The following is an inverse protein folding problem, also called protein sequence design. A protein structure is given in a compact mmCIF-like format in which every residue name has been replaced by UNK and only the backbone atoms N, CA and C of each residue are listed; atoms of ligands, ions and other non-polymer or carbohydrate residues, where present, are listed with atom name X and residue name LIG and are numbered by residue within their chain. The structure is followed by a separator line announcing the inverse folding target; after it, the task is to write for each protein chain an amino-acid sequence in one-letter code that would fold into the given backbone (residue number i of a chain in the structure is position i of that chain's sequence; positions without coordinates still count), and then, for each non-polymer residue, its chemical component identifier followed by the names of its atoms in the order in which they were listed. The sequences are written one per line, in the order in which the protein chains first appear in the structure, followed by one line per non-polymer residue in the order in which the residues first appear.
data_IF_742784243079
#
_entry.id   IF_742784243079
#
_cell.length_a   1.000
_cell.length_b   1.000
_cell.length_c   1.000
_cell.angle_alpha   90.00
_cell.angle_beta   90.00
_cell.angle_gamma   90.00
#
_symmetry.space_group_name_H-M   'P 1'
#
loop_
_entity.id
_entity.type
_entity.pdbx_description
1 polymer ?
#
# COMPACT_ATOMS: atom_id res chain seq x y z
N UNK A 1 -39.72 39.08 15.74
CA UNK A 1 -39.22 37.96 15.15
C UNK A 1 -38.06 38.32 14.48
N UNK A 2 -37.32 38.91 14.27
CA UNK A 2 -35.68 39.60 13.67
C UNK A 2 -34.95 38.95 14.59
N UNK A 3 -34.91 38.45 15.96
CA UNK A 3 -33.79 38.03 16.94
C UNK A 3 -34.24 36.61 16.96
N UNK A 4 -34.76 35.99 16.21
CA UNK A 4 -35.24 33.94 16.36
C UNK A 4 -34.04 33.73 15.20
N UNK A 5 -34.02 34.55 13.63
CA UNK A 5 -33.78 34.05 12.61
C UNK A 5 -31.98 34.40 12.71
N UNK A 6 -31.87 35.02 13.54
CA UNK A 6 -30.04 35.43 13.85
C UNK A 6 -29.76 34.06 14.60
N UNK A 7 -30.24 33.75 15.90
CA UNK A 7 -29.70 32.59 16.58
C UNK A 7 -29.26 31.11 15.41
N UNK A 8 -30.61 31.10 14.69
CA UNK A 8 -30.45 29.93 13.84
C UNK A 8 -29.58 30.03 12.43
N UNK A 9 -28.67 31.14 12.01
CA UNK A 9 -27.89 31.11 11.48
C UNK A 9 -26.61 30.77 12.18
N UNK A 10 -26.25 31.10 13.74
CA UNK A 10 -25.11 30.87 14.12
C UNK A 10 -24.83 29.49 14.54
N UNK A 11 -25.95 28.78 14.69
CA UNK A 11 -26.02 26.93 14.83
C UNK A 11 -25.56 25.99 13.72
N UNK A 12 -25.18 27.12 12.71
CA UNK A 12 -24.50 25.90 11.47
C UNK A 12 -23.45 25.86 11.37
N UNK A 13 -22.47 26.76 11.75
CA UNK A 13 -20.84 26.98 11.93
C UNK A 13 -20.53 25.68 13.26
N UNK A 14 -21.15 25.39 13.89
CA UNK A 14 -20.19 24.24 14.75
C UNK A 14 -20.24 22.92 14.41
N UNK A 15 -20.48 22.53 12.94
CA UNK A 15 -20.23 20.81 13.01
C UNK A 15 -18.53 20.98 12.53
N UNK A 16 -18.17 20.38 13.90
CA UNK A 16 -16.91 19.72 14.08
C UNK A 16 -16.40 19.71 12.40
N UNK A 17 -15.20 19.73 12.00
CA UNK A 17 -14.24 19.57 11.42
C UNK A 17 -13.80 17.84 11.78
N UNK A 18 -14.53 17.03 11.41
CA UNK A 18 -13.67 15.64 11.99
C UNK A 18 -12.55 16.02 10.90
N UNK A 19 -11.32 15.78 11.63
CA UNK A 19 -10.22 15.74 11.02
C UNK A 19 -10.22 14.67 11.08
N UNK A 20 -10.06 14.27 9.74
CA UNK A 20 -9.78 12.44 9.39
C UNK A 20 -8.31 12.23 9.98
N UNK A 21 -8.50 11.14 11.55
CA UNK A 21 -7.45 11.03 12.13
C UNK A 21 -6.43 10.16 11.02
N UNK A 22 -5.52 10.74 10.83
CA UNK A 22 -4.29 10.06 10.17
C UNK A 22 -4.03 9.07 10.90
N UNK A 23 -4.38 7.57 10.33
CA UNK A 23 -3.49 6.30 10.80
C UNK A 23 -2.35 6.07 10.40
N UNK A 24 -1.49 6.47 11.66
CA UNK A 24 -0.12 6.57 11.27
C UNK A 24 0.74 5.19 10.93
N UNK A 25 1.20 5.44 9.95
CA UNK A 25 1.70 4.67 8.82
C UNK A 25 2.66 4.19 9.78
N UNK A 26 3.31 2.11 9.77
CA UNK A 26 3.45 1.78 10.32
C UNK A 26 5.25 1.60 10.04
N UNK A 27 6.56 1.69 11.01
CA UNK A 27 7.60 1.80 10.26
C UNK A 27 8.21 0.67 10.48
N UNK A 28 9.00 0.45 9.62
CA UNK A 28 9.44 -1.22 9.19
C UNK A 28 10.86 -1.51 8.09
N UNK A 29 11.50 -2.20 8.46
CA UNK A 29 12.20 -2.05 7.39
C UNK A 29 12.29 -3.32 7.07
N UNK A 30 12.64 -3.69 5.89
CA UNK A 30 12.73 -5.16 5.34
C UNK A 30 13.72 -5.81 4.05
N UNK A 31 14.15 -6.49 4.28
CA UNK A 31 15.07 -6.94 2.83
C UNK A 31 14.60 -7.82 1.41
N UNK A 32 14.71 -7.42 0.15
CA UNK A 32 14.26 -8.13 -0.83
C UNK A 32 14.64 -9.11 -1.06
N UNK A 33 14.31 -10.16 -1.54
CA UNK A 33 15.12 -11.52 -1.69
C UNK A 33 16.59 -11.37 -2.29
N UNK A 34 17.11 -10.40 -3.07
CA UNK A 34 18.14 -10.19 -4.04
C UNK A 34 18.93 -9.31 -2.34
N UNK A 35 18.53 -8.96 -1.21
CA UNK A 35 19.13 -8.53 -0.08
C UNK A 35 19.00 -7.26 0.29
N UNK A 36 18.41 -6.39 -1.16
CA UNK A 36 18.21 -4.86 -1.26
C UNK A 36 17.51 -4.51 -0.27
N UNK A 37 17.64 -3.32 1.59
CA UNK A 37 17.10 -3.32 2.10
C UNK A 37 16.22 -2.09 1.99
N UNK A 38 14.85 -1.85 1.98
CA UNK A 38 14.37 -0.59 2.36
C UNK A 38 14.17 -0.59 3.81
N UNK A 39 13.95 0.68 3.96
CA UNK A 39 13.22 1.15 5.36
C UNK A 39 13.16 2.81 5.55
N UNK A 40 11.63 2.48 5.66
CA UNK A 40 10.26 3.37 5.85
C UNK A 40 10.74 4.69 6.42
N UNK A 41 11.09 4.57 7.77
CA UNK A 41 11.76 5.50 8.40
C UNK A 41 12.71 6.72 7.83
N UNK A 42 13.42 5.78 6.84
CA UNK A 42 14.44 6.96 5.96
C UNK A 42 13.86 7.10 4.51
N UNK A 43 12.77 6.76 3.98
CA UNK A 43 12.21 7.12 2.70
C UNK A 43 11.40 8.74 3.26
N UNK A 44 11.60 9.52 2.00
CA UNK A 44 11.47 10.81 2.03
C UNK A 44 10.02 10.53 0.71
N UNK A 45 10.44 10.27 -0.17
CA UNK A 45 10.13 9.89 -1.19
C UNK A 45 8.67 9.08 -0.73
N UNK A 46 7.65 8.98 -1.74
CA UNK A 46 6.25 8.25 -2.03
C UNK A 46 6.57 6.83 -2.10
N UNK A 47 6.00 5.66 -1.59
CA UNK A 47 6.24 4.23 -1.96
C UNK A 47 5.03 3.76 -1.94
N UNK A 48 4.97 2.12 -2.75
CA UNK A 48 3.96 1.66 -3.10
C UNK A 48 4.08 0.08 -2.40
N UNK A 49 3.53 -0.74 -1.54
CA UNK A 49 3.60 -1.74 -1.37
C UNK A 49 1.77 -2.36 -1.70
N UNK A 50 2.15 -3.21 -2.11
CA UNK A 50 1.34 -4.87 -2.24
C UNK A 50 1.74 -5.92 -1.84
N UNK A 51 0.79 -6.06 -0.70
CA UNK A 51 0.57 -7.80 -0.11
C UNK A 51 -0.20 -8.43 -0.72
N UNK A 52 0.51 -9.27 -0.64
CA UNK A 52 0.39 -10.97 -1.97
C UNK A 52 0.63 -11.86 -1.04
N UNK A 53 0.22 -13.46 -1.67
CA UNK A 53 0.89 -14.71 -1.46
C UNK A 53 0.85 -15.29 -2.96
N UNK A 54 1.92 -16.61 -2.82
CA UNK A 54 2.25 -17.16 -4.38
C UNK A 54 0.68 -17.86 -4.56
N UNK A 55 -0.20 -18.45 -4.25
CA UNK A 55 -1.59 -18.66 -4.77
C UNK A 55 -2.48 -18.06 -4.88
N UNK A 56 -2.56 -16.54 -4.77
CA UNK A 56 -3.45 -15.61 -4.97
C UNK A 56 -3.30 -15.49 -6.53
N UNK A 57 -5.05 -15.62 -7.27
CA UNK A 57 -4.98 -15.56 -8.81
C UNK A 57 -5.32 -14.41 -9.12
N UNK A 58 -5.95 -13.48 -7.95
CA UNK A 58 -5.71 -12.19 -8.47
C UNK A 58 -4.31 -11.30 -8.67
N UNK A 59 -3.51 -11.81 -7.72
CA UNK A 59 -2.03 -10.87 -7.46
C UNK A 59 -1.28 -11.37 -8.54
N UNK A 60 -1.60 -12.75 -9.42
CA UNK A 60 -1.16 -12.89 -10.66
C UNK A 60 -1.12 -12.52 -11.39
N UNK A 61 -2.13 -11.80 -11.81
CA UNK A 61 -2.57 -10.72 -13.03
C UNK A 61 -2.22 -9.63 -12.58
N UNK A 62 -2.45 -8.79 -11.18
CA UNK A 62 -1.71 -7.67 -10.89
C UNK A 62 -0.84 -7.10 -10.79
N UNK A 63 0.80 -8.26 -9.87
CA UNK A 63 1.42 -7.50 -9.87
C UNK A 63 2.42 -7.57 -11.40
N UNK A 64 2.39 -8.09 -12.81
CA UNK A 64 2.68 -7.51 -13.54
C UNK A 64 2.41 -6.22 -14.20
N UNK A 65 1.04 -6.22 -13.75
CA UNK A 65 0.45 -5.14 -14.36
C UNK A 65 1.13 -3.83 -13.19
N UNK A 66 0.70 -4.07 -12.39
CA UNK A 66 1.34 -2.83 -11.25
C UNK A 66 3.17 -2.60 -11.51
N UNK A 67 3.83 -3.49 -11.54
CA UNK A 67 4.91 -3.56 -11.78
C UNK A 67 5.38 -2.46 -12.85
N UNK A 68 4.82 -3.05 -14.64
CA UNK A 68 5.06 -2.31 -15.70
C UNK A 68 4.38 -0.87 -15.36
N UNK A 69 2.79 -0.96 -14.55
CA UNK A 69 2.58 0.71 -15.19
C UNK A 69 3.57 1.25 -14.02
N UNK A 70 4.21 1.25 -12.48
CA UNK A 70 5.11 1.86 -11.97
C UNK A 70 6.57 1.96 -12.39
N UNK A 71 7.16 0.98 -13.13
CA UNK A 71 8.39 1.32 -13.88
C UNK A 71 8.11 1.90 -15.06
N UNK A 72 7.00 2.17 -15.54
CA UNK A 72 7.09 3.09 -16.64
C UNK A 72 6.64 4.62 -16.42
N UNK A 73 6.04 5.18 -15.57
CA UNK A 73 5.47 6.25 -15.17
C UNK A 73 6.07 7.04 -13.63
N UNK A 74 6.47 6.03 -12.90
CA UNK A 74 6.89 6.01 -11.37
C UNK A 74 8.52 5.45 -11.07
N UNK A 75 9.57 5.33 -12.58
CA UNK A 75 10.66 4.58 -12.16
C UNK A 75 11.35 4.76 -10.67
N UNK A 76 11.48 6.13 -9.79
CA UNK A 76 12.15 6.23 -8.97
C UNK A 76 11.41 6.07 -7.35
N UNK A 77 10.11 5.88 -7.37
CA UNK A 77 9.07 5.71 -6.60
C UNK A 77 9.33 4.28 -6.03
N UNK A 78 9.32 3.38 -4.99
CA UNK A 78 10.18 2.46 -4.16
C UNK A 78 8.90 1.58 -4.48
N UNK A 79 8.68 0.24 -4.86
CA UNK A 79 7.64 -0.65 -5.02
C UNK A 79 7.85 -1.63 -4.38
N UNK A 80 7.02 -3.05 -3.55
CA UNK A 80 7.52 -3.47 -2.58
C UNK A 80 6.35 -4.50 -3.17
N UNK A 81 6.61 -5.24 -3.11
CA UNK A 81 5.30 -6.63 -3.17
C UNK A 81 6.13 -7.61 -1.73
N UNK A 82 5.14 -7.68 -0.82
CA UNK A 82 5.54 -8.66 0.43
C UNK A 82 4.62 -9.49 0.88
N UNK A 83 5.19 -10.88 0.98
CA UNK A 83 4.23 -11.92 1.21
C UNK A 83 4.44 -12.27 3.33
N UNK A 84 3.36 -12.17 3.92
CA UNK A 84 3.47 -11.91 4.93
C UNK A 84 3.08 -13.79 5.29
N UNK A 85 2.40 -14.67 4.03
CA UNK A 85 2.57 -16.23 4.68
C UNK A 85 2.75 -16.78 5.21
N UNK A 86 3.04 -17.14 5.93
CA UNK A 86 4.37 -17.92 6.95
C UNK A 86 4.64 -19.49 6.22
N UNK A 87 3.68 -20.11 5.44
CA UNK A 87 3.61 -21.44 4.50
C UNK A 87 4.80 -21.30 2.98
N UNK A 88 4.68 -19.78 2.43
CA UNK A 88 5.39 -19.37 1.45
C UNK A 88 6.76 -19.24 1.70
N UNK A 89 7.44 -20.15 1.24
CA UNK A 89 9.18 -19.80 1.54
C UNK A 89 9.64 -18.56 0.50
N UNK A 90 10.62 -18.28 1.59
CA UNK A 90 11.85 -17.52 -0.32
C UNK A 90 11.80 -17.79 -1.50
N UNK A 91 11.99 -19.26 -1.76
CA UNK A 91 11.51 -19.98 -2.88
C UNK A 91 10.88 -19.87 -3.85
N UNK A 92 9.50 -20.24 -2.82
CA UNK A 92 8.46 -20.30 -3.53
C UNK A 92 7.91 -18.94 -4.07
N UNK A 93 8.13 -17.35 -3.35
CA UNK A 93 8.45 -16.29 -3.95
C UNK A 93 9.32 -16.14 -5.47
N UNK A 94 10.71 -16.96 -5.33
CA UNK A 94 11.06 -16.17 -6.04
C UNK A 94 10.69 -17.62 -7.30
N UNK A 95 10.34 -18.71 -7.40
CA UNK A 95 9.63 -19.75 -8.86
C UNK A 95 8.29 -18.43 -8.96
N UNK A 96 7.60 -17.54 -7.86
CA UNK A 96 6.47 -17.05 -8.34
C UNK A 96 7.06 -15.66 -9.18
N UNK A 97 7.88 -15.48 -8.56
CA UNK A 97 8.61 -14.06 -9.29
C UNK A 97 9.35 -14.40 -10.86
N UNK A 98 9.58 -15.42 -11.07
CA UNK A 98 10.03 -15.56 -12.17
C UNK A 98 9.09 -16.19 -13.28
N UNK A 99 7.62 -17.22 -13.04
CA UNK A 99 7.03 -16.84 -13.39
C UNK A 99 6.08 -15.62 -13.85
N UNK A 100 6.04 -14.72 -13.62
CA UNK A 100 5.45 -13.08 -13.41
C UNK A 100 6.70 -12.34 -14.04
N UNK A 101 7.51 -12.83 -14.23
CA UNK A 101 8.76 -11.92 -15.16
C UNK A 101 8.39 -10.76 -14.49
N UNK A 102 8.50 -10.65 -13.08
CA UNK A 102 8.74 -9.56 -12.58
C UNK A 102 10.33 -9.14 -11.98
N UNK A 103 11.29 -8.88 -11.32
CA UNK A 103 12.49 -8.56 -10.87
C UNK A 103 12.37 -9.14 -9.61
N UNK A 104 13.40 -10.30 -8.94
CA UNK A 104 13.18 -10.50 -7.67
C UNK A 104 13.54 -9.95 -6.34
N UNK A 105 14.40 -8.53 -6.82
CA UNK A 105 14.61 -7.60 -6.15
C UNK A 105 13.45 -6.55 -6.17
N UNK A 106 11.85 -6.96 -6.47
CA UNK A 106 10.79 -6.13 -5.52
C UNK A 106 10.19 -6.96 -4.53
N UNK A 107 9.94 -8.06 -4.56
CA UNK A 107 9.44 -8.92 -3.61
C UNK A 107 10.49 -9.45 -2.54
N UNK A 108 9.82 -9.10 -0.95
CA UNK A 108 10.12 -9.34 0.31
C UNK A 108 9.35 -10.06 0.76
N UNK A 109 9.69 -11.01 1.95
CA UNK A 109 9.13 -12.36 2.48
C UNK A 109 9.25 -11.46 3.84
N UNK A 110 7.98 -11.54 4.83
CA UNK A 110 7.51 -10.83 6.12
C UNK A 110 7.46 -12.00 6.68
N UNK A 111 8.43 -13.08 7.32
CA UNK A 111 8.18 -14.22 7.75
C UNK A 111 7.40 -14.46 8.70
N UNK A 112 7.43 -13.09 9.59
CA UNK A 112 6.15 -13.24 11.07
C UNK A 112 5.36 -12.76 10.70
N UNK A 113 4.58 -12.16 9.63
CA UNK A 113 3.81 -10.98 9.37
C UNK A 113 3.91 -10.05 10.06
N UNK A 114 4.91 -9.88 11.13
CA UNK A 114 4.89 -8.38 12.09
C UNK A 114 4.97 -7.47 11.36
N UNK A 115 5.53 -6.82 9.90
CA UNK A 115 5.10 -5.60 9.25
C UNK A 115 3.73 -5.82 8.81
N UNK A 116 3.01 -6.55 8.04
CA UNK A 116 1.95 -7.07 7.61
C UNK A 116 0.94 -6.99 8.44
N UNK A 117 0.90 -7.33 9.63
CA UNK A 117 -0.22 -7.24 10.67
C UNK A 117 -0.49 -5.63 11.43
N UNK A 118 0.28 -4.84 11.26
CA UNK A 118 0.59 -3.57 11.84
C UNK A 118 -0.02 -2.69 10.45
N UNK A 119 -0.54 -3.33 9.52
CA UNK A 119 -1.53 -2.61 7.87
C UNK A 119 -2.45 -2.84 8.06
N UNK A 120 -2.62 -4.67 8.61
CA UNK A 120 -4.68 -4.78 8.95
C UNK A 120 -4.85 -5.37 10.07
N UNK A 121 -5.94 -4.36 10.56
CA UNK A 121 -6.51 -4.40 11.84
C UNK A 121 -7.68 -5.68 11.43
N UNK A 122 -7.04 -7.09 11.71
CA UNK A 122 -7.86 -8.16 11.69
C UNK A 122 -6.95 -8.66 11.00
N UNK A 123 -8.47 -9.48 9.50
CA UNK A 123 -8.13 -10.07 8.66
C UNK A 123 -7.78 -9.79 7.66
N UNK A 124 -6.81 -10.43 6.93
CA UNK A 124 -5.77 -9.62 5.73
C UNK A 124 -6.32 -10.03 4.57
N UNK A 125 -6.55 -9.15 3.66
CA UNK A 125 -6.92 -9.52 1.91
C UNK A 125 -5.69 -9.61 1.22
N UNK A 126 -5.48 -10.05 0.23
CA UNK A 126 -5.14 -10.16 -0.63
C UNK A 126 -5.74 -9.95 -2.35
N UNK A 127 -5.01 -9.33 -3.19
CA UNK A 127 -4.06 -8.25 -3.43
C UNK A 127 -4.63 -7.08 -2.51
N UNK A 128 -3.42 -6.22 -1.20
CA UNK A 128 -4.26 -5.02 -0.75
C UNK A 128 -2.84 -4.45 -0.99
N UNK A 129 -2.89 -3.21 -1.67
CA UNK A 129 -2.32 -2.28 -2.36
C UNK A 129 -2.16 -0.94 -1.19
N UNK A 130 -1.21 -0.54 -0.74
CA UNK A 130 -1.17 1.15 -0.43
C UNK A 130 -0.09 2.41 -1.21
N UNK A 131 -0.12 3.12 -1.20
CA UNK A 131 0.33 4.17 -1.23
C UNK A 131 0.54 4.82 0.05
N UNK A 132 1.89 5.36 -0.07
CA UNK A 132 2.34 6.25 1.32
C UNK A 132 3.43 7.59 1.21
N UNK A 133 3.46 8.08 1.89
CA UNK A 133 4.07 9.65 1.71
C UNK A 133 4.56 9.92 2.89
N UNK A 134 5.71 10.11 3.46
CA UNK A 134 5.58 10.00 4.99
C UNK A 134 4.88 9.23 6.25
N UNK A 135 4.01 9.93 6.56
CA UNK A 135 3.15 9.40 7.50
C UNK A 135 1.60 9.00 6.47
N UNK A 136 1.56 9.59 5.91
CA UNK A 136 0.18 9.56 5.82
C UNK A 136 0.48 8.46 4.44
N UNK A 137 -1.32 7.61 4.55
CA UNK A 137 -1.45 6.97 3.35
C UNK A 137 -2.26 7.84 2.37
N UNK A 138 -2.11 7.84 0.85
CA UNK A 138 -2.35 8.36 -0.12
C UNK A 138 -3.27 7.79 -0.97
N UNK A 139 -3.05 6.38 -0.94
CA UNK A 139 -4.32 5.66 -1.06
C UNK A 139 -4.11 4.25 -0.45
N UNK A 140 -5.41 3.37 -0.53
CA UNK A 140 -5.16 1.87 -0.33
C UNK A 140 -6.47 1.19 -1.16
N UNK A 141 -5.93 0.33 -2.03
CA UNK A 141 -6.88 -0.50 -2.61
C UNK A 141 -6.81 -2.24 -2.44
N UNK A 142 -8.18 -3.07 -2.82
CA UNK A 142 -8.31 -3.97 -2.55
C UNK A 142 -8.02 -5.12 -3.77
N UNK A 143 -6.87 -4.67 -4.55
CA UNK A 143 -7.20 -4.87 -6.12
C UNK A 143 -6.54 -3.61 -6.83
N UNK A 144 -6.25 -3.92 -8.03
CA UNK A 144 -6.40 -2.85 -9.24
C UNK A 144 -7.04 -3.22 -10.53
N UNK A 145 -7.51 -2.14 -11.38
CA UNK A 145 -8.03 -2.32 -12.63
C UNK A 145 -7.51 -0.88 -13.14
N UNK A 146 -8.22 -0.18 -14.17
CA UNK A 146 -7.86 0.83 -14.77
C UNK A 146 -7.75 2.07 -13.92
N UNK A 147 -9.47 1.97 -13.24
CA UNK A 147 -9.47 2.97 -12.47
C UNK A 147 -8.01 3.54 -11.36
N UNK A 148 -8.23 2.45 -10.23
CA UNK A 148 -7.05 2.55 -9.43
C UNK A 148 -5.57 2.81 -10.01
N UNK A 149 -5.65 2.41 -11.42
CA UNK A 149 -3.94 3.04 -11.82
C UNK A 149 -3.99 4.72 -11.98
N UNK A 150 -5.34 5.37 -12.72
CA UNK A 150 -5.22 6.49 -12.79
C UNK A 150 -5.31 7.27 -11.92
N UNK A 151 -6.00 6.30 -10.69
CA UNK A 151 -6.02 7.21 -9.40
C UNK A 151 -4.71 7.44 -8.33
N UNK A 152 -3.66 6.55 -9.06
CA UNK A 152 -2.14 6.29 -8.60
C UNK A 152 -1.55 7.27 -9.34
N UNK A 153 -2.10 7.66 -10.52
CA UNK A 153 -1.07 8.87 -11.37
C UNK A 153 -1.64 9.81 -11.30
N UNK A 154 -2.62 9.89 -10.32
CA UNK A 154 -2.96 11.51 -10.13
C UNK A 154 -2.68 11.83 -8.33
N UNK A 155 -2.09 10.58 -7.86
CA UNK A 155 -1.50 10.85 -6.59
C UNK A 155 -0.26 10.58 -6.06
N UNK A 156 0.81 9.94 -6.85
CA UNK A 156 2.22 9.60 -7.11
C UNK A 156 3.09 11.25 -7.47
#
# INVERSE_FOLDING_TARGET
MKVITIIFLLLVFMFPIESTFGQNVPKFWIRSLEGKRFDSRKEKSPYVISFFFVHCPPCIKEIPLLHKFMSTNFPHVPLLFIDPIKEDSKKDIQKFSEKLKVPKSFFYKDSFGSISKKFFKGKMSFPTIVGIRGNEYLFRFKGIDQTQLDEIKSLL
#
